data_IF_704890780719
#
_entry.id   IF_704890780719
#
_cell.length_a   1.000
_cell.length_b   1.000
_cell.length_c   1.000
_cell.angle_alpha   90.00
_cell.angle_beta   90.00
_cell.angle_gamma   90.00
#
_symmetry.space_group_name_H-M   'P 1'
#
loop_
_entity.id
_entity.type
_entity.pdbx_description
1 polymer ?
#
# COMPACT_ATOMS: atom_id res chain seq x y z
N UNK A 1 -10.72 7.11 2.94
CA UNK A 1 -10.42 5.20 2.90
C UNK A 1 -9.03 5.47 2.15
N UNK A 2 -8.25 4.24 2.17
CA UNK A 2 -7.28 4.27 1.82
C UNK A 2 -7.34 2.48 1.77
N UNK A 3 -6.35 1.80 0.84
CA UNK A 3 -5.52 0.66 1.07
C UNK A 3 -4.48 0.75 1.96
N UNK A 4 -4.63 -0.19 3.26
CA UNK A 4 -3.12 0.15 4.06
C UNK A 4 -2.16 -1.60 3.70
N UNK A 5 -1.37 -1.15 4.14
CA UNK A 5 -0.06 -2.15 3.46
C UNK A 5 1.23 -2.03 5.02
N UNK A 6 1.43 -3.44 5.46
CA UNK A 6 2.42 -3.34 6.22
C UNK A 6 3.51 -4.30 5.93
N UNK A 7 4.54 -3.93 5.93
CA UNK A 7 5.94 -5.46 5.66
C UNK A 7 5.84 -5.83 7.41
N UNK A 8 5.76 -7.41 6.96
CA UNK A 8 5.65 -8.28 8.22
C UNK A 8 6.46 -8.73 8.55
N UNK A 9 7.43 -7.66 8.81
CA UNK A 9 8.79 -7.99 10.04
C UNK A 9 8.37 -8.36 11.34
N UNK A 10 8.74 -9.84 12.11
CA UNK A 10 8.50 -10.06 13.23
C UNK A 10 9.60 -8.91 14.16
N UNK A 11 8.67 -7.87 15.21
CA UNK A 11 9.37 -6.93 16.09
C UNK A 11 8.61 -7.12 17.43
N UNK A 12 9.20 -6.56 18.56
CA UNK A 12 8.78 -6.01 19.83
C UNK A 12 7.39 -5.76 19.67
N UNK A 13 7.46 -4.47 19.19
CA UNK A 13 5.94 -3.71 19.14
C UNK A 13 4.79 -4.29 18.24
N UNK A 14 4.94 -5.41 17.34
CA UNK A 14 4.36 -5.56 16.71
C UNK A 14 4.13 -7.19 17.91
N UNK A 15 4.69 -7.58 18.72
CA UNK A 15 4.66 -8.69 19.62
C UNK A 15 3.83 -8.58 20.44
N UNK A 16 3.95 -7.17 21.22
CA UNK A 16 3.25 -6.47 22.29
C UNK A 16 1.94 -5.87 21.62
N UNK A 17 1.68 -5.24 20.95
CA UNK A 17 0.47 -4.31 20.81
C UNK A 17 -0.30 -5.11 18.84
N UNK A 18 -0.01 -6.17 18.61
CA UNK A 18 -0.42 -6.70 17.21
C UNK A 18 0.02 -5.91 15.98
N UNK A 19 -0.22 -6.25 14.75
CA UNK A 19 -0.24 -5.62 13.57
C UNK A 19 -1.66 -4.68 13.52
N UNK A 20 -2.32 -5.17 13.52
CA UNK A 20 -3.63 -4.77 13.48
C UNK A 20 -3.91 -3.45 14.77
N UNK A 21 -3.41 -3.73 16.17
CA UNK A 21 -3.41 -2.81 17.18
C UNK A 21 -2.36 -1.88 17.04
N UNK A 22 -1.80 -1.82 16.72
CA UNK A 22 -0.51 -0.70 15.80
C UNK A 22 -1.67 -0.05 14.86
N UNK A 23 -1.97 -0.34 14.07
CA UNK A 23 -2.06 0.10 12.43
C UNK A 23 -3.49 1.11 13.18
N UNK A 24 -4.62 0.30 13.78
CA UNK A 24 -5.50 0.95 14.51
C UNK A 24 -4.98 2.39 15.27
N UNK A 25 -4.64 1.90 16.46
CA UNK A 25 -3.52 3.19 17.05
C UNK A 25 -3.43 4.63 15.96
N UNK A 26 -2.51 4.23 14.83
CA UNK A 26 -1.82 5.14 13.86
C UNK A 26 -2.86 5.93 13.53
N UNK A 27 -4.13 5.25 12.74
CA UNK A 27 -4.96 5.86 12.24
C UNK A 27 -6.18 6.72 13.45
N UNK A 28 -6.09 6.05 14.56
CA UNK A 28 -6.80 6.75 15.60
C UNK A 28 -6.50 8.44 15.96
N UNK A 29 -5.20 8.15 15.67
CA UNK A 29 -4.39 9.65 16.10
C UNK A 29 -4.56 10.41 14.92
N UNK A 30 -3.86 9.84 13.99
CA UNK A 30 -4.31 10.92 12.66
C UNK A 30 -6.16 11.60 12.79
N UNK A 31 -7.04 10.44 12.50
CA UNK A 31 -8.61 10.97 12.99
C UNK A 31 -8.69 12.05 14.10
N UNK A 32 -8.15 11.75 15.13
CA UNK A 32 -8.16 12.39 16.31
C UNK A 32 -8.01 13.93 16.25
N UNK A 33 -6.89 14.59 15.33
CA UNK A 33 -6.24 15.69 15.19
C UNK A 33 -6.97 16.19 13.73
N UNK A 34 -7.48 15.63 12.83
CA UNK A 34 -8.15 16.23 12.17
C UNK A 34 -9.14 16.79 12.31
N UNK A 35 -9.91 16.16 13.79
CA UNK A 35 -11.27 16.45 14.17
C UNK A 35 -10.74 17.89 15.18
N UNK A 36 -9.42 17.40 15.72
CA UNK A 36 -9.20 18.94 16.32
C UNK A 36 -9.08 19.99 15.25
N UNK A 37 -8.78 20.06 14.65
CA UNK A 37 -8.37 20.77 13.91
C UNK A 37 -9.59 21.04 13.12
N UNK A 38 -10.78 20.35 12.40
CA UNK A 38 -11.77 20.78 12.53
C UNK A 38 -12.79 21.87 13.41
N UNK A 39 -12.62 21.44 15.10
CA UNK A 39 -13.33 22.12 15.94
C UNK A 39 -12.67 23.52 15.69
N UNK A 40 -11.27 23.18 15.66
CA UNK A 40 -10.03 24.49 15.79
C UNK A 40 -11.11 25.97 14.47
N UNK A 41 -10.75 25.30 13.40
CA UNK A 41 -11.09 26.39 12.55
C UNK A 41 -13.01 26.51 12.22
N UNK A 42 -13.53 25.71 13.61
CA UNK A 42 -15.00 26.35 13.42
C UNK A 42 -14.42 27.41 14.71
N UNK A 43 -13.54 27.59 15.49
CA UNK A 43 -13.77 28.86 16.51
C UNK A 43 -13.80 27.55 17.78
N UNK A 44 -13.95 26.26 17.72
CA UNK A 44 -14.24 25.65 18.79
C UNK A 44 -13.11 25.68 19.57
N UNK A 45 -12.97 26.34 21.16
CA UNK A 45 -11.52 25.72 22.03
C UNK A 45 -11.53 24.99 23.06
N UNK A 46 -13.10 23.46 23.24
CA UNK A 46 -13.19 22.78 23.85
C UNK A 46 -12.26 22.44 23.88
N UNK A 47 -11.82 21.09 24.81
CA UNK A 47 -10.69 19.87 25.27
C UNK A 47 -10.90 18.67 24.79
N UNK A 48 -9.92 18.16 23.98
CA UNK A 48 -10.47 16.90 23.03
C UNK A 48 -11.08 15.75 24.13
N UNK A 49 -11.32 15.84 25.26
CA UNK A 49 -12.00 15.40 26.12
C UNK A 49 -13.83 15.39 25.90
N UNK A 50 -13.98 16.65 25.16
CA UNK A 50 -15.17 17.40 25.02
C UNK A 50 -16.12 16.97 23.97
N UNK A 51 -14.90 16.61 22.47
CA UNK A 51 -14.98 15.98 21.53
C UNK A 51 -15.44 14.78 21.56
N UNK A 52 -16.17 14.61 20.49
CA UNK A 52 -16.75 13.39 20.00
C UNK A 52 -17.37 13.63 18.21
N UNK A 53 -17.27 12.17 18.04
CA UNK A 53 -17.33 11.81 16.56
C UNK A 53 -18.46 10.68 16.56
N UNK A 54 -19.78 10.61 15.92
CA UNK A 54 -20.55 9.54 15.41
C UNK A 54 -20.22 8.56 14.72
N UNK A 55 -18.99 7.61 15.00
CA UNK A 55 -19.04 6.22 14.19
C UNK A 55 -20.14 5.44 13.99
N UNK A 56 -20.68 5.16 12.56
CA UNK A 56 -21.62 4.63 12.42
C UNK A 56 -20.61 3.21 11.65
N UNK A 57 -21.40 2.19 12.22
CA UNK A 57 -20.75 0.94 11.81
C UNK A 57 -22.13 -0.02 10.91
N UNK A 58 -21.55 -0.40 9.59
CA UNK A 58 -23.45 -1.54 9.45
C UNK A 58 -22.74 -2.54 9.92
N UNK A 59 -23.27 -3.94 10.92
CA UNK A 59 -23.32 -5.06 10.88
C UNK A 59 -23.46 -5.81 10.08
N UNK A 60 -23.06 -7.32 9.73
CA UNK A 60 -22.99 -8.24 8.79
C UNK A 60 -24.94 -8.62 8.78
N UNK A 61 -25.38 -8.27 9.96
CA UNK A 61 -26.73 -8.41 9.90
C UNK A 61 -27.79 -7.09 9.22
N UNK A 62 -27.06 -6.56 8.95
CA UNK A 62 -27.65 -5.15 8.37
C UNK A 62 -28.21 -4.09 8.94
N UNK A 63 -27.55 -3.97 10.83
CA UNK A 63 -27.70 -2.85 11.60
C UNK A 63 -26.85 -2.40 11.95
N UNK A 64 -27.65 -0.86 11.82
CA UNK A 64 -26.47 0.48 11.90
C UNK A 64 -26.49 0.60 13.63
N UNK A 65 -24.98 0.08 13.92
CA UNK A 65 -24.30 0.53 15.35
C UNK A 65 -24.18 1.78 14.94
N UNK A 66 -24.29 3.38 15.58
CA UNK A 66 -23.71 4.49 15.93
C UNK A 66 -23.42 4.49 17.31
N UNK A 67 -22.22 4.55 17.28
CA UNK A 67 -20.87 4.83 18.80
C UNK A 67 -20.56 6.03 18.47
N UNK A 68 -20.62 6.85 19.90
CA UNK A 68 -20.01 8.23 19.79
C UNK A 68 -18.58 8.15 20.72
N UNK A 69 -17.50 8.20 19.75
CA UNK A 69 -15.90 8.42 20.28
C UNK A 69 -15.62 9.37 20.83
N UNK A 70 -14.95 9.23 21.91
CA UNK A 70 -14.63 10.81 22.43
C UNK A 70 -12.80 10.31 21.98
N UNK A 71 -12.51 11.54 21.70
CA UNK A 71 -11.27 12.06 20.76
C UNK A 71 -10.15 11.56 21.62
N UNK A 72 -10.41 12.14 23.42
CA UNK A 72 -9.46 11.74 24.48
C UNK A 72 -8.86 10.33 24.30
N UNK A 73 -10.17 9.26 24.27
CA UNK A 73 -9.81 8.04 23.99
C UNK A 73 -8.93 7.23 23.21
N UNK A 74 -8.88 7.71 21.82
CA UNK A 74 -8.42 7.64 20.79
C UNK A 74 -7.31 8.02 21.19
N UNK A 75 -6.88 9.20 21.68
CA UNK A 75 -5.61 9.71 21.93
C UNK A 75 -4.70 8.78 23.30
N UNK A 76 -5.32 8.66 24.15
CA UNK A 76 -4.84 7.43 25.35
C UNK A 76 -4.46 6.15 24.86
N UNK A 77 -5.28 6.09 23.85
CA UNK A 77 -4.92 4.43 22.56
C UNK A 77 -3.74 4.80 22.14
N UNK A 78 -3.41 6.20 21.61
CA UNK A 78 -2.35 6.29 20.70
C UNK A 78 -1.06 6.47 21.29
N UNK A 79 -1.22 6.85 22.94
CA UNK A 79 0.02 7.40 23.69
C UNK A 79 0.34 5.72 24.04
N UNK A 80 0.00 4.47 23.78
CA UNK A 80 0.25 3.20 24.06
C UNK A 80 2.09 2.88 22.84
N UNK A 81 1.59 3.95 21.63
CA UNK A 81 2.71 3.46 20.97
C UNK A 81 3.72 4.18 20.91
N UNK A 82 3.93 5.24 22.12
CA UNK A 82 5.19 6.43 22.80
C UNK A 82 6.36 5.20 23.15
N UNK A 83 6.05 4.41 24.02
CA UNK A 83 6.93 3.43 24.82
C UNK A 83 7.58 2.45 24.15
N UNK A 84 7.25 2.76 22.55
CA UNK A 84 7.52 1.95 21.63
C UNK A 84 8.54 1.90 20.31
N UNK A 85 8.09 3.38 20.38
CA UNK A 85 9.35 4.33 19.15
C UNK A 85 10.61 3.74 19.40
N UNK A 86 11.23 3.73 20.81
CA UNK A 86 12.69 3.90 20.09
C UNK A 86 12.86 2.15 19.41
N UNK A 87 12.20 1.50 19.45
CA UNK A 87 12.45 -0.11 18.94
C UNK A 87 12.51 -0.11 17.65
N UNK A 88 11.83 1.21 16.90
CA UNK A 88 12.10 1.29 15.40
C UNK A 88 12.88 1.78 14.92
N UNK A 89 13.93 2.66 15.96
CA UNK A 89 15.21 3.28 15.15
C UNK A 89 15.83 1.89 15.06
N UNK A 90 16.47 1.93 13.78
CA UNK A 90 17.82 1.32 12.71
C UNK A 90 16.72 -0.14 12.15
N UNK A 91 15.62 0.07 12.74
CA UNK A 91 14.60 -1.49 11.89
C UNK A 91 15.09 -1.17 10.85
N UNK A 92 14.90 -2.75 10.23
CA UNK A 92 15.03 -2.51 8.11
C UNK A 92 13.71 -2.38 7.86
N UNK A 93 12.85 -2.71 8.65
CA UNK A 93 11.72 -2.83 7.91
C UNK A 93 11.34 -1.19 7.87
N UNK A 94 11.97 -0.65 8.67
CA UNK A 94 11.50 1.33 8.89
C UNK A 94 11.80 1.69 7.28
N UNK A 95 10.99 1.62 6.74
CA UNK A 95 11.01 2.25 5.42
C UNK A 95 11.17 3.87 5.41
N UNK A 96 10.31 4.94 6.20
CA UNK A 96 10.18 6.48 6.40
C UNK A 96 11.10 6.29 7.46
N UNK A 97 12.61 5.58 8.20
CA UNK A 97 12.54 6.69 9.10
C UNK A 97 12.14 6.83 10.30
N UNK A 98 10.56 6.99 10.22
CA UNK A 98 10.02 7.72 11.47
C UNK A 98 9.44 6.06 12.25
N UNK A 99 9.00 6.41 13.73
CA UNK A 99 8.28 5.44 14.43
C UNK A 99 7.23 4.29 13.41
N UNK A 100 7.45 3.29 13.69
CA UNK A 100 6.23 2.99 12.83
C UNK A 100 6.27 2.91 11.04
N UNK A 101 7.17 3.43 10.86
CA UNK A 101 7.54 3.54 8.95
C UNK A 101 7.53 2.33 8.17
N UNK A 102 7.35 0.76 8.66
CA UNK A 102 6.89 0.05 7.98
C UNK A 102 5.56 0.19 7.44
N UNK A 103 4.41 0.54 7.94
CA UNK A 103 3.35 0.59 7.90
C UNK A 103 3.14 2.23 6.85
N UNK A 104 1.84 1.67 6.14
CA UNK A 104 1.64 3.10 4.94
C UNK A 104 0.50 2.88 4.79
N UNK A 105 -0.09 3.48 3.35
CA UNK A 105 -0.84 3.36 2.67
C UNK A 105 -1.06 3.94 1.44
N UNK A 106 -2.33 3.42 0.46
CA UNK A 106 -2.21 4.36 -0.98
C UNK A 106 -4.00 4.88 -0.87
N UNK A 107 -3.78 6.31 -0.72
CA UNK A 107 -4.94 6.92 -0.83
C UNK A 107 -6.17 6.73 -1.49
N UNK A 108 -7.36 6.48 -1.48
CA UNK A 108 -8.67 6.95 -2.58
C UNK A 108 -8.94 8.68 -2.64
N UNK A 109 -9.15 8.96 -3.48
CA UNK A 109 -9.65 8.29 -4.57
C UNK A 109 -8.32 7.79 -5.37
N UNK A 110 -8.21 7.28 -6.23
CA UNK A 110 -6.73 6.28 -7.24
C UNK A 110 -6.91 7.82 -8.17
N UNK A 111 -5.91 8.56 -8.54
CA UNK A 111 -6.00 9.54 -9.48
C UNK A 111 -5.40 9.13 -11.02
N UNK A 112 -6.23 9.45 -11.74
CA UNK A 112 -5.76 9.08 -12.98
C UNK A 112 -4.49 9.37 -13.50
N UNK A 113 -3.82 9.96 -12.86
CA UNK A 113 -2.19 9.97 -13.48
C UNK A 113 -1.37 8.89 -12.76
N UNK A 114 -2.19 8.73 -11.47
CA UNK A 114 -1.04 7.43 -10.81
C UNK A 114 -1.51 6.05 -11.58
N UNK A 115 -2.65 6.13 -12.12
CA UNK A 115 -3.05 5.12 -12.46
C UNK A 115 -2.40 4.68 -14.00
N UNK A 116 -2.20 6.20 -15.10
CA UNK A 116 -1.31 5.81 -16.25
C UNK A 116 0.40 5.69 -15.38
N UNK A 117 0.39 6.29 -14.66
CA UNK A 117 2.17 6.03 -14.16
C UNK A 117 2.33 4.83 -13.93
N UNK A 118 1.47 4.03 -12.88
CA UNK A 118 1.94 2.80 -13.06
C UNK A 118 1.47 1.62 -14.15
N UNK A 119 1.06 2.37 -15.24
CA UNK A 119 0.90 1.33 -16.40
C UNK A 119 2.04 1.72 -17.37
N UNK A 120 2.81 3.02 -17.22
CA UNK A 120 3.70 3.12 -17.94
C UNK A 120 4.64 2.48 -17.50
N UNK A 121 4.96 1.91 -16.58
CA UNK A 121 6.33 1.25 -15.92
C UNK A 121 6.08 -0.29 -16.35
N UNK A 122 5.07 -0.81 -16.73
CA UNK A 122 4.70 -2.30 -17.75
C UNK A 122 5.88 -2.60 -18.30
N UNK A 123 6.54 -4.06 -18.26
CA UNK A 123 7.07 -4.26 -19.52
C UNK A 123 6.75 -3.77 -20.79
N UNK A 124 7.81 -3.40 -22.01
CA UNK A 124 7.14 -3.71 -23.44
C UNK A 124 7.81 -4.82 -24.13
N UNK A 125 7.29 -4.98 -25.21
CA UNK A 125 7.93 -6.06 -26.06
C UNK A 125 9.68 -6.39 -26.55
N UNK A 126 10.20 -5.50 -26.20
CA UNK A 126 11.57 -5.48 -26.91
C UNK A 126 12.17 -5.83 -25.45
N UNK A 127 11.72 -5.92 -24.48
CA UNK A 127 11.90 -6.64 -23.13
C UNK A 127 11.65 -7.95 -22.63
N UNK A 128 11.65 -8.85 -24.07
CA UNK A 128 11.10 -9.99 -24.37
C UNK A 128 10.83 -11.34 -22.84
N UNK A 129 11.74 -11.25 -21.98
CA UNK A 129 11.54 -12.02 -20.92
C UNK A 129 10.41 -11.67 -20.23
N UNK A 130 10.81 -10.59 -19.82
CA UNK A 130 9.68 -10.09 -18.57
C UNK A 130 8.25 -9.95 -18.93
N UNK A 131 8.43 -9.63 -20.62
CA UNK A 131 6.90 -9.52 -20.97
C UNK A 131 6.49 -10.65 -21.03
N UNK A 132 6.68 -11.34 -21.96
CA UNK A 132 6.78 -13.28 -21.68
C UNK A 132 5.75 -13.52 -20.37
N UNK A 133 6.80 -13.13 -19.20
CA UNK A 133 6.14 -13.74 -17.95
C UNK A 133 5.80 -13.21 -17.36
N UNK A 134 5.25 -11.46 -17.91
CA UNK A 134 4.25 -10.77 -17.48
C UNK A 134 2.75 -11.22 -18.25
N UNK A 135 3.14 -11.55 -19.74
CA UNK A 135 1.73 -11.98 -20.48
C UNK A 135 1.26 -13.31 -19.97
N UNK A 136 2.08 -14.30 -18.94
CA UNK A 136 2.04 -15.62 -19.11
C UNK A 136 1.28 -15.56 -17.64
N UNK A 137 1.53 -14.41 -16.94
CA UNK A 137 1.32 -14.41 -15.07
C UNK A 137 -0.32 -14.30 -15.19
N UNK A 138 -0.97 -12.97 -16.13
CA UNK A 138 -1.82 -12.67 -16.77
C UNK A 138 -2.76 -13.69 -17.12
N UNK A 139 -2.70 -14.49 -18.05
CA UNK A 139 -3.05 -15.63 -18.32
C UNK A 139 -3.47 -16.56 -17.39
N UNK A 140 -1.94 -17.23 -16.43
CA UNK A 140 -2.58 -18.24 -15.70
C UNK A 140 -2.96 -17.96 -14.48
N UNK A 141 -2.97 -16.59 -13.99
CA UNK A 141 -3.83 -16.23 -12.93
C UNK A 141 -4.97 -15.21 -13.33
N UNK A 142 -5.77 -15.29 -14.71
CA UNK A 142 -6.56 -15.11 -14.93
C UNK A 142 -7.20 -13.51 -14.16
N UNK A 143 -6.25 -13.03 -14.22
CA UNK A 143 -6.23 -11.24 -13.81
C UNK A 143 -6.98 -10.58 -14.59
N UNK A 144 -8.77 -10.47 -14.53
CA UNK A 144 -9.56 -9.51 -15.72
C UNK A 144 -9.88 -8.06 -14.68
N UNK A 145 -9.54 -7.60 -14.03
CA UNK A 145 -10.16 -6.40 -13.36
C UNK A 145 -11.36 -6.70 -13.06
N UNK A 146 -12.41 -7.60 -13.08
CA UNK A 146 -13.73 -7.54 -12.83
C UNK A 146 -13.83 -6.96 -11.33
N UNK A 147 -13.12 -7.67 -10.31
CA UNK A 147 -13.76 -6.36 -8.79
C UNK A 147 -12.95 -5.84 -8.89
N UNK A 148 -11.67 -4.53 -9.32
CA UNK A 148 -11.07 -3.48 -9.43
C UNK A 148 -12.76 -2.51 -10.46
N UNK A 149 -13.08 -3.32 -11.51
CA UNK A 149 -14.39 -3.02 -12.53
C UNK A 149 -15.48 -2.52 -11.50
N UNK A 150 -15.67 -2.68 -10.44
CA UNK A 150 -16.59 -3.10 -9.55
C UNK A 150 -16.74 -1.74 -8.98
N UNK A 151 -15.57 -1.81 -7.95
CA UNK A 151 -15.06 -0.50 -7.45
C UNK A 151 -15.50 0.59 -8.33
N UNK A 152 -14.88 0.50 -8.97
CA UNK A 152 -14.82 2.14 -9.82
C UNK A 152 -16.16 2.90 -10.19
N UNK A 153 -17.30 2.02 -10.31
CA UNK A 153 -18.75 2.14 -10.43
C UNK A 153 -19.21 2.94 -9.19
N UNK A 154 -17.97 3.23 -8.05
CA UNK A 154 -18.90 3.57 -6.68
C UNK A 154 -18.55 5.36 -6.71
N UNK A 155 -19.32 5.87 -7.63
CA UNK A 155 -19.29 7.35 -7.05
C UNK A 155 -17.94 8.27 -6.76
N UNK A 156 -17.09 7.86 -7.79
CA UNK A 156 -15.57 8.14 -7.72
C UNK A 156 -14.87 7.44 -6.32
N UNK A 157 -15.66 7.11 -5.13
CA UNK A 157 -15.12 6.91 -4.32
C UNK A 157 -13.89 6.81 -4.53
N UNK A 158 -13.11 5.63 -5.28
CA UNK A 158 -12.25 4.59 -5.21
C UNK A 158 -11.48 5.44 -5.94
N UNK A 159 -11.61 5.53 -7.62
CA UNK A 159 -11.29 6.24 -8.73
C UNK A 159 -11.63 7.19 -8.87
N UNK A 160 -10.49 7.99 -9.87
CA UNK A 160 -11.32 9.83 -10.30
C UNK A 160 -11.63 9.04 -11.50
N UNK A 161 -10.70 8.33 -12.23
CA UNK A 161 -11.32 7.77 -13.81
C UNK A 161 -12.15 7.31 -13.77
N UNK A 162 -13.31 7.12 -14.41
CA UNK A 162 -14.66 5.99 -14.65
C UNK A 162 -14.56 5.03 -15.41
N UNK A 163 -13.46 5.16 -16.44
CA UNK A 163 -12.97 4.36 -17.19
C UNK A 163 -11.30 3.49 -17.00
N UNK A 164 -10.89 2.87 -16.56
CA UNK A 164 -9.79 2.43 -16.55
C UNK A 164 -8.76 2.67 -17.95
N UNK A 165 -7.13 3.22 -17.50
CA UNK A 165 -6.35 3.19 -18.35
C UNK A 165 -5.99 1.95 -19.07
N UNK A 166 -5.84 2.11 -20.37
CA UNK A 166 -5.10 0.80 -20.84
C UNK A 166 -3.61 0.72 -21.24
N UNK A 167 -2.78 -0.26 -21.54
CA UNK A 167 -1.55 0.20 -22.13
C UNK A 167 -1.16 -1.17 -23.09
N UNK A 168 -1.23 -0.47 -24.20
CA UNK A 168 -0.89 -1.63 -25.46
C UNK A 168 0.50 -2.35 -25.25
N UNK A 169 0.65 -3.51 -25.22
CA UNK A 169 2.25 -3.34 -24.89
C UNK A 169 2.28 -4.64 -26.30
N UNK A 170 2.14 -4.49 -27.47
CA UNK A 170 2.16 -5.12 -28.38
C UNK A 170 1.16 -5.36 -29.12
N UNK A 171 1.10 -7.19 -28.82
CA UNK A 171 -0.22 -7.96 -28.91
C UNK A 171 -1.28 -8.02 -28.03
N UNK A 172 -0.41 -8.14 -26.81
CA UNK A 172 -1.16 -7.93 -25.28
C UNK A 172 -1.07 -6.61 -24.96
N UNK A 173 -2.68 -6.38 -24.73
CA UNK A 173 -3.22 -5.12 -23.44
C UNK A 173 -3.50 -5.42 -21.56
N UNK A 174 -3.14 -4.52 -21.21
CA UNK A 174 -3.49 -4.38 -19.96
C UNK A 174 -3.97 -2.86 -19.47
N UNK A 175 -4.93 -3.00 -18.75
CA UNK A 175 -5.94 -2.07 -17.77
C UNK A 175 -5.49 -2.18 -16.67
N UNK A 176 -5.25 -0.88 -16.38
CA UNK A 176 -5.09 -0.58 -14.57
C UNK A 176 -6.27 -1.25 -13.62
N UNK A 177 -7.28 -1.94 -14.12
CA UNK A 177 -8.26 -2.75 -12.99
C UNK A 177 -7.59 -4.27 -12.79
N UNK A 178 -6.93 -4.56 -13.72
CA UNK A 178 -6.02 -6.04 -13.71
C UNK A 178 -5.20 -5.64 -13.23
N UNK A 179 -3.94 -4.98 -13.57
CA UNK A 179 -2.64 -4.19 -12.52
C UNK A 179 -3.06 -4.12 -11.31
N UNK A 180 -4.36 -3.10 -10.33
CA UNK A 180 -4.37 -3.04 -9.30
C UNK A 180 -4.98 -4.56 -8.81
N UNK A 181 -5.75 -5.15 -9.35
CA UNK A 181 -6.01 -6.92 -9.29
C UNK A 181 -4.95 -7.48 -8.22
N UNK A 182 -3.98 -7.64 -9.32
CA UNK A 182 -2.43 -8.19 -9.55
C UNK A 182 -1.78 -7.93 -7.98
N UNK A 183 -2.09 -6.60 -7.70
CA UNK A 183 -1.67 -5.65 -6.37
C UNK A 183 -2.71 -6.06 -4.50
N UNK A 184 -3.78 -5.65 -5.51
CA UNK A 184 -4.48 -5.53 -3.95
C UNK A 184 -5.34 -6.37 -4.06
N UNK A 185 -5.87 -7.67 -4.54
CA UNK A 185 -6.75 -8.19 -4.45
C UNK A 185 -6.41 -10.15 -4.54
N UNK A 186 -4.96 -9.98 -4.27
CA UNK A 186 -4.56 -11.49 -3.77
C UNK A 186 -4.14 -12.11 -2.58
N UNK A 187 -4.87 -11.16 -1.35
CA UNK A 187 -4.67 -10.92 -0.06
C UNK A 187 -3.09 -10.63 -0.08
N UNK A 188 -2.10 -11.48 0.99
CA UNK A 188 -0.90 -10.82 1.63
C UNK A 188 0.10 -11.21 0.06
N UNK A 189 0.99 -10.18 0.25
CA UNK A 189 1.92 -10.56 -0.95
C UNK A 189 3.18 -10.82 -0.74
N UNK A 190 3.40 -12.44 -0.62
CA UNK A 190 4.19 -13.21 -0.48
C UNK A 190 5.88 -12.90 -0.94
N UNK A 191 6.95 -13.14 -0.58
CA UNK A 191 8.36 -12.69 -1.11
C UNK A 191 8.30 -12.95 -2.44
N UNK A 192 7.97 -14.54 -3.30
CA UNK A 192 7.90 -14.64 -4.69
C UNK A 192 7.14 -13.60 -5.30
N UNK A 193 6.35 -13.12 -4.64
CA UNK A 193 5.15 -12.61 -5.64
C UNK A 193 5.56 -10.69 -5.64
N UNK A 194 6.27 -10.32 -4.41
CA UNK A 194 6.98 -9.48 -4.85
C UNK A 194 7.81 -9.33 -5.77
N UNK A 195 9.11 -10.05 -5.54
CA UNK A 195 9.75 -10.03 -6.68
C UNK A 195 9.22 -9.96 -8.06
N UNK A 196 8.52 -10.59 -8.40
CA UNK A 196 7.71 -10.97 -9.46
C UNK A 196 7.38 -9.35 -10.16
N UNK A 197 6.67 -8.53 -9.02
CA UNK A 197 5.84 -7.26 -9.29
C UNK A 197 6.98 -6.27 -9.20
N UNK A 198 7.96 -6.22 -8.60
CA UNK A 198 9.29 -5.35 -8.48
C UNK A 198 9.85 -4.99 -9.92
N UNK A 199 9.91 -6.76 -11.06
CA UNK A 199 10.62 -6.54 -12.05
C UNK A 199 9.16 -5.96 -12.84
N UNK A 200 8.00 -5.72 -13.02
CA UNK A 200 6.95 -5.93 -13.55
C UNK A 200 6.58 -4.45 -13.59
N UNK A 201 7.04 -3.79 -12.23
CA UNK A 201 6.92 -2.08 -12.25
C UNK A 201 8.14 -1.57 -11.84
N UNK A 202 9.28 -2.13 -12.78
CA UNK A 202 10.66 -1.32 -12.93
C UNK A 202 10.86 -0.26 -11.94
N UNK A 203 10.89 -1.51 -10.26
CA UNK A 203 10.92 -1.15 -9.14
C UNK A 203 12.55 -1.63 -9.06
N UNK A 204 12.86 -2.45 -9.21
CA UNK A 204 14.41 -2.93 -9.95
C UNK A 204 14.37 -2.93 -11.22
N UNK A 205 15.93 -3.60 -11.75
CA UNK A 205 16.08 -3.11 -12.90
C UNK A 205 16.15 -4.50 -13.76
N UNK A 206 15.30 -4.75 -14.88
CA UNK A 206 15.03 -5.56 -15.84
C UNK A 206 15.88 -5.89 -16.76
N UNK A 207 16.93 -5.92 -16.69
CA UNK A 207 18.26 -6.20 -17.36
C UNK A 207 19.04 -7.27 -16.70
N UNK A 208 18.24 -8.16 -16.37
CA UNK A 208 18.42 -9.55 -15.87
C UNK A 208 18.45 -11.27 -16.93
N UNK A 209 19.60 -12.12 -16.90
CA UNK A 209 19.59 -13.15 -17.35
C UNK A 209 18.02 -14.24 -16.48
N UNK A 210 17.47 -14.85 -17.51
CA UNK A 210 16.95 -15.89 -16.69
C UNK A 210 16.78 -17.16 -15.45
N UNK A 211 18.20 -16.88 -15.28
CA UNK A 211 18.50 -18.02 -14.16
C UNK A 211 18.48 -16.92 -12.86
N UNK A 212 18.52 -15.73 -13.36
CA UNK A 212 18.50 -14.73 -11.71
C UNK A 212 17.18 -14.53 -11.81
N UNK A 213 16.12 -14.41 -12.46
CA UNK A 213 14.95 -14.03 -12.40
C UNK A 213 14.49 -15.63 -11.54
N UNK A 214 15.05 -16.96 -11.98
CA UNK A 214 14.39 -18.15 -11.07
C UNK A 214 14.64 -18.05 -9.75
N UNK A 215 15.96 -17.31 -9.56
CA UNK A 215 16.59 -17.29 -8.21
C UNK A 215 16.84 -15.95 -7.60
N UNK A 216 15.32 -14.87 -7.93
CA UNK A 216 15.04 -13.74 -7.41
C UNK A 216 14.30 -13.87 -6.19
N UNK A 217 13.96 -14.97 -5.65
CA UNK A 217 13.46 -15.29 -3.96
C UNK A 217 13.96 -17.03 -3.89
N UNK A 218 14.46 -16.84 -2.69
CA UNK A 218 14.52 -15.68 -1.60
C UNK A 218 16.10 -14.86 -2.20
N UNK A 219 15.27 -13.32 -1.40
CA UNK A 219 16.17 -12.69 -1.31
C UNK A 219 17.62 -12.77 -0.48
N UNK A 220 18.76 -12.88 -1.05
CA UNK A 220 20.05 -13.27 -0.79
C UNK A 220 20.56 -11.76 0.33
N UNK A 221 21.66 -11.91 1.06
CA UNK A 221 21.90 -10.92 1.49
C UNK A 221 22.67 -9.80 1.05
N UNK A 222 22.50 -9.99 -0.27
CA UNK A 222 23.39 -8.74 -1.46
C UNK A 222 22.60 -8.57 -2.16
N UNK A 223 21.32 -8.57 -1.63
CA UNK A 223 19.83 -7.96 -2.98
C UNK A 223 20.06 -6.84 -3.27
N UNK A 224 20.38 -5.78 -2.35
CA UNK A 224 20.10 -5.00 -1.95
C UNK A 224 21.53 -3.95 -3.26
N UNK A 225 22.71 -4.52 -3.39
CA UNK A 225 23.87 -4.68 -4.08
C UNK A 225 23.49 -4.88 -5.70
N UNK A 226 22.80 -6.53 -6.61
CA UNK A 226 22.44 -7.08 -7.12
C UNK A 226 21.35 -6.53 -7.90
N UNK A 227 19.86 -6.01 -7.14
CA UNK A 227 19.08 -5.27 -7.36
C UNK A 227 18.72 -4.10 -6.92
N UNK A 228 19.28 -2.83 -6.74
CA UNK A 228 18.89 -2.34 -6.15
C UNK A 228 17.46 -1.48 -6.45
N UNK A 229 16.70 -0.85 -5.28
CA UNK A 229 15.80 0.00 -5.73
C UNK A 229 15.58 1.41 -6.06
N UNK A 230 15.47 1.36 -7.97
CA UNK A 230 15.26 2.19 -8.88
C UNK A 230 14.50 3.63 -8.74
N UNK A 231 13.05 3.42 -8.26
CA UNK A 231 12.45 4.48 -8.00
C UNK A 231 12.02 5.37 -7.11
N UNK A 232 12.63 6.77 -7.89
CA UNK A 232 12.76 8.17 -7.01
C UNK A 232 11.54 8.89 -7.13
N UNK A 233 11.74 9.69 -5.80
CA UNK A 233 10.43 10.68 -5.46
C UNK A 233 10.54 12.10 -6.35
N UNK A 234 9.82 12.22 -7.13
CA UNK A 234 9.82 13.59 -8.03
C UNK A 234 9.15 14.97 -7.82
N UNK A 235 9.60 16.06 -7.45
CA UNK A 235 8.87 17.12 -7.60
C UNK A 235 7.30 17.59 -8.05
N UNK A 236 7.43 16.38 -9.20
CA UNK A 236 5.68 16.82 -9.78
C UNK A 236 4.76 15.31 -9.74
N UNK A 237 5.08 14.49 -8.51
CA UNK A 237 4.46 13.37 -8.66
C UNK A 237 3.33 14.28 -8.04
N UNK A 238 1.91 13.45 -7.84
CA UNK A 238 0.87 13.75 -7.63
C UNK A 238 1.03 12.97 -6.32
N UNK A 239 -0.36 13.02 -4.99
CA UNK A 239 -0.62 11.81 -4.10
C UNK A 239 -0.76 10.73 -4.27
N UNK A 240 -1.02 10.18 -5.28
CA UNK A 240 -1.32 8.81 -5.77
C UNK A 240 -0.12 8.20 -6.13
N UNK A 241 0.70 8.72 -6.93
CA UNK A 241 2.11 8.70 -7.30
C UNK A 241 2.81 8.71 -6.26
N UNK A 242 3.05 9.06 -5.25
CA UNK A 242 3.75 9.27 -4.06
C UNK A 242 3.41 8.18 -3.12
N UNK A 243 2.06 7.75 -3.21
CA UNK A 243 1.57 6.35 -2.53
C UNK A 243 1.83 5.31 -3.02
N UNK A 244 1.59 4.94 -4.44
CA UNK A 244 2.52 3.64 -4.77
C UNK A 244 4.04 3.83 -4.94
N UNK A 245 4.44 4.80 -5.40
CA UNK A 245 6.16 4.79 -4.84
C UNK A 245 6.44 4.13 -3.52
N UNK A 246 6.20 4.83 -2.41
CA UNK A 246 5.89 4.33 -1.12
C UNK A 246 5.41 2.79 -0.67
N UNK A 247 4.57 2.29 -1.63
CA UNK A 247 4.31 0.47 -1.85
C UNK A 247 5.06 -0.02 -2.41
N UNK A 248 5.49 0.35 -3.69
CA UNK A 248 6.56 -0.43 -4.08
C UNK A 248 7.59 -0.61 -3.02
N UNK A 249 8.64 0.87 -2.83
CA UNK A 249 9.77 0.60 -1.80
C UNK A 249 8.98 -0.39 -0.35
N UNK A 250 8.12 -0.25 -0.07
CA UNK A 250 7.61 -1.42 0.82
C UNK A 250 7.67 -2.74 0.66
N UNK A 251 7.10 -2.92 -0.45
CA UNK A 251 7.09 -4.61 -1.49
C UNK A 251 8.24 -4.69 -1.54
N UNK A 252 9.59 -3.96 -2.05
CA UNK A 252 10.91 -3.87 -1.85
C UNK A 252 11.39 -4.52 -0.81
N UNK A 253 11.17 -3.72 0.32
CA UNK A 253 12.05 -3.99 1.86
C UNK A 253 11.22 -5.42 2.30
N UNK A 254 10.01 -5.60 1.78
CA UNK A 254 9.66 -7.13 2.24
C UNK A 254 9.87 -8.08 1.79
N UNK A 255 10.50 -7.78 0.23
CA UNK A 255 10.76 -8.81 -0.55
C UNK A 255 12.33 -9.06 -0.05
N UNK A 256 13.55 -8.30 0.32
CA UNK A 256 14.70 -8.30 0.17
C UNK A 256 15.01 -9.07 1.77
N UNK A 257 13.54 -8.25 3.10
CA UNK A 257 13.77 -9.12 4.07
C UNK A 257 13.28 -10.81 4.02
N UNK A 258 12.76 -11.46 2.69
CA UNK A 258 12.11 -12.23 2.62
C UNK A 258 10.76 -12.68 3.90
N UNK A 259 9.49 -11.67 3.81
CA UNK A 259 8.90 -11.33 5.04
C UNK A 259 7.74 -11.36 4.04
N UNK A 260 6.33 -11.43 4.42
CA UNK A 260 5.01 -10.79 3.45
C UNK A 260 5.01 -9.39 3.29
N UNK A 261 4.31 -8.48 2.47
CA UNK A 261 3.35 -7.85 2.68
C UNK A 261 2.19 -7.55 3.04
N UNK A 262 1.51 -7.31 3.75
CA UNK A 262 0.15 -7.36 4.63
C UNK A 262 -0.63 -6.51 4.07
N UNK A 263 -1.87 -6.67 2.68
CA UNK A 263 -2.50 -5.76 2.03
C UNK A 263 -4.14 -5.82 3.00
N UNK A 264 -4.46 -4.63 3.04
CA UNK A 264 -5.56 -4.56 3.34
C UNK A 264 -6.26 -3.72 2.56
N UNK A 265 -7.38 -4.11 1.32
CA UNK A 265 -7.70 -2.98 0.42
C UNK A 265 -9.31 -2.76 0.14
#
# INVERSE_FOLDING_TARGET
MAIDYTIDYDCIPKQQLTTEGIRERLKGAERAALIINQYREAGDMRPPSEMGYEFTRRTPEGAEETRIIVVQDVLNDAADLEPLTPHCVGCPANRTGNPFGCMGYVGYPISEAGEAWLLDRLPVPDEALVWLLLKQGVDNFQYDGQQIAFLRQNNDAYFEARRAAERRLGEFSLNANQVFEMFFTVGDIIPNHAGILLLFFRAIDRDIEADAIIHLTPAGPDVADRHPFIIQSEPYDDVTIRDLKGFLEALYIAWALNVNLLVDA
#
